data_IF_055063690836
#
_entry.id   IF_055063690836
#
_cell.length_a   1.000
_cell.length_b   1.000
_cell.length_c   1.000
_cell.angle_alpha   90.00
_cell.angle_beta   90.00
_cell.angle_gamma   90.00
#
_symmetry.space_group_name_H-M   'P 1'
#
loop_
_entity.id
_entity.type
_entity.pdbx_description
1 polymer ?
#
# COMPACT_ATOMS: atom_id res chain seq x y z
N UNK A 1 -7.89 58.74 -2.21
CA UNK A 1 -7.68 57.80 -3.61
C UNK A 1 -8.12 56.66 -3.36
N UNK A 2 -9.92 56.60 -3.33
CA UNK A 2 -10.10 55.36 -3.78
C UNK A 2 -9.85 54.35 -4.52
N UNK A 3 -10.10 53.13 -4.19
CA UNK A 3 -9.43 51.81 -4.88
C UNK A 3 -10.57 51.24 -6.32
N UNK A 4 -11.01 51.13 -7.23
CA UNK A 4 -11.66 50.81 -7.63
C UNK A 4 -12.16 49.64 -7.07
N UNK A 5 -14.48 49.13 -7.12
CA UNK A 5 -14.76 48.06 -6.97
C UNK A 5 -14.59 47.51 -7.94
N UNK A 6 -13.81 46.12 -7.67
CA UNK A 6 -13.96 45.02 -8.92
C UNK A 6 -14.90 44.20 -8.35
N UNK A 7 -16.11 44.08 -9.09
CA UNK A 7 -17.28 43.55 -9.28
C UNK A 7 -16.58 42.11 -9.76
N UNK A 8 -16.44 41.15 -9.18
CA UNK A 8 -16.39 39.69 -9.53
C UNK A 8 -17.51 38.92 -9.98
N UNK A 9 -17.75 39.31 -11.11
CA UNK A 9 -18.44 38.65 -11.61
C UNK A 9 -18.69 36.88 -11.27
N UNK A 10 -19.94 36.01 -10.71
CA UNK A 10 -20.05 35.30 -10.35
C UNK A 10 -19.47 34.43 -11.30
N UNK A 11 -18.70 33.12 -10.94
CA UNK A 11 -18.60 31.80 -12.21
C UNK A 11 -19.67 30.91 -12.19
N UNK A 12 -19.48 31.27 -13.73
CA UNK A 12 -20.84 30.27 -14.10
C UNK A 12 -20.51 28.69 -13.32
N UNK A 13 -21.59 28.11 -12.77
CA UNK A 13 -22.04 26.75 -12.98
C UNK A 13 -20.80 26.03 -12.25
N UNK A 14 -21.06 25.34 -11.33
CA UNK A 14 -20.47 23.92 -11.08
C UNK A 14 -21.22 23.47 -11.33
N UNK A 15 -21.71 22.93 -12.57
CA UNK A 15 -21.87 21.83 -13.53
C UNK A 15 -20.70 20.53 -12.56
N UNK A 16 -21.55 19.78 -11.50
CA UNK A 16 -21.14 18.52 -11.28
C UNK A 16 -21.49 17.67 -12.43
N UNK A 17 -20.54 17.66 -13.32
CA UNK A 17 -21.27 16.33 -14.26
C UNK A 17 -20.21 15.85 -13.16
N UNK A 18 -21.46 14.63 -12.83
CA UNK A 18 -21.79 13.18 -12.33
C UNK A 18 -20.91 12.36 -13.25
N UNK A 19 -19.69 12.56 -13.37
CA UNK A 19 -18.69 11.18 -14.23
C UNK A 19 -19.46 10.05 -13.45
N UNK A 20 -19.81 8.69 -14.80
CA UNK A 20 -20.09 7.87 -14.27
C UNK A 20 -19.41 7.17 -13.37
N UNK A 21 -20.51 7.03 -12.23
CA UNK A 21 -19.15 5.90 -10.99
C UNK A 21 -19.15 5.21 -11.19
N UNK A 22 -17.61 4.82 -11.23
CA UNK A 22 -17.00 4.19 -11.79
C UNK A 22 -17.05 2.75 -10.77
N UNK A 23 -17.43 1.55 -11.25
CA UNK A 23 -18.28 0.46 -10.56
C UNK A 23 -17.01 0.03 -10.19
N UNK A 24 -15.61 -0.09 -10.22
CA UNK A 24 -14.71 -0.25 -10.04
C UNK A 24 -14.27 0.42 -8.85
N UNK A 25 -14.18 1.63 -8.02
CA UNK A 25 -14.31 2.80 -7.33
C UNK A 25 -15.43 2.05 -6.27
N UNK A 26 -16.25 1.98 -6.81
CA UNK A 26 -17.31 1.45 -5.63
C UNK A 26 -17.03 0.25 -5.30
N UNK A 27 -16.37 -0.81 -5.62
CA UNK A 27 -16.40 -2.38 -5.68
C UNK A 27 -15.04 -1.91 -4.45
N UNK A 28 -13.78 -1.09 -4.72
CA UNK A 28 -12.96 -0.59 -4.21
C UNK A 28 -13.42 -0.15 -2.62
N UNK A 29 -14.33 0.88 -2.64
CA UNK A 29 -14.85 1.28 -1.07
C UNK A 29 -15.58 0.44 -0.59
N UNK A 30 -16.29 -0.70 -1.19
CA UNK A 30 -16.65 -1.42 -0.23
C UNK A 30 -16.31 -2.50 0.31
N UNK A 31 -15.21 -2.92 -0.58
CA UNK A 31 -14.00 -3.85 0.23
C UNK A 31 -13.60 -3.02 1.40
N UNK A 32 -12.83 -1.75 1.02
CA UNK A 32 -11.99 -1.19 2.45
C UNK A 32 -13.26 -0.87 3.44
N UNK A 33 -14.39 -0.80 3.64
CA UNK A 33 -15.37 -0.74 4.00
C UNK A 33 -15.35 -2.00 5.04
N UNK A 34 -15.35 -2.73 4.45
CA UNK A 34 -15.43 -4.12 5.04
C UNK A 34 -14.17 -5.04 5.49
N UNK A 35 -13.09 -4.53 4.46
CA UNK A 35 -12.14 -4.44 5.82
C UNK A 35 -11.81 -4.05 7.30
N UNK A 36 -12.01 -2.67 7.32
CA UNK A 36 -12.02 -1.87 7.96
C UNK A 36 -13.12 -2.59 9.39
N UNK A 37 -13.98 -3.17 8.85
CA UNK A 37 -15.02 -3.11 9.65
C UNK A 37 -14.37 -4.41 9.99
N UNK A 38 -13.61 -5.77 9.48
CA UNK A 38 -13.48 -6.62 10.20
C UNK A 38 -11.71 -6.57 10.24
N UNK A 39 -11.31 -5.75 10.49
CA UNK A 39 -9.74 -5.65 11.04
C UNK A 39 -9.77 -4.49 12.60
N UNK A 40 -10.67 -3.37 12.40
CA UNK A 40 -10.85 -2.57 13.57
C UNK A 40 -11.70 -3.24 14.32
N UNK A 41 -12.71 -4.27 14.48
CA UNK A 41 -13.63 -4.51 14.85
C UNK A 41 -14.00 -3.42 16.26
N UNK A 42 -15.09 -2.25 15.52
CA UNK A 42 -14.95 -0.78 16.60
C UNK A 42 -13.73 -0.53 17.12
N UNK A 43 -12.54 -0.82 17.05
CA UNK A 43 -11.33 0.06 17.60
C UNK A 43 -11.71 -0.59 19.36
N UNK A 44 -11.39 -1.76 18.84
CA UNK A 44 -10.95 -2.53 20.40
C UNK A 44 -9.30 -2.46 20.37
N UNK A 45 -8.75 -2.31 21.49
CA UNK A 45 -6.84 -2.30 21.85
C UNK A 45 -6.83 -3.74 21.12
N UNK A 46 -7.26 -4.81 20.90
CA UNK A 46 -6.70 -5.91 20.34
C UNK A 46 -6.90 -5.94 18.92
N UNK A 47 -7.34 -5.05 18.43
CA UNK A 47 -7.36 -5.13 16.83
C UNK A 47 -6.23 -4.13 16.75
N UNK A 48 -6.44 -2.74 17.32
CA UNK A 48 -5.34 -1.99 16.97
C UNK A 48 -4.17 -2.77 17.47
N UNK A 49 -3.39 -3.63 18.60
CA UNK A 49 -2.51 -4.15 18.64
C UNK A 49 -2.48 -4.86 17.16
N UNK A 50 -3.35 -5.86 16.73
CA UNK A 50 -3.14 -6.68 15.29
C UNK A 50 -3.12 -6.08 14.44
N UNK A 51 -3.16 -4.90 14.38
CA UNK A 51 -3.22 -4.17 13.42
C UNK A 51 -1.73 -3.55 13.28
N UNK A 52 -1.26 -2.82 13.98
CA UNK A 52 0.24 -2.34 14.45
C UNK A 52 1.30 -3.27 14.14
N UNK A 53 1.17 -4.60 14.46
CA UNK A 53 1.97 -6.01 14.95
C UNK A 53 1.78 -6.21 13.18
N UNK A 54 1.05 -6.08 12.16
CA UNK A 54 0.63 -6.18 10.53
C UNK A 54 1.28 -4.99 9.67
N UNK A 55 1.08 -4.23 10.12
CA UNK A 55 1.56 -2.62 9.65
C UNK A 55 3.30 -2.59 9.52
N UNK A 56 3.74 -3.69 10.84
CA UNK A 56 5.46 -3.61 11.35
C UNK A 56 6.13 -2.24 12.22
N UNK A 57 4.69 -2.09 12.63
CA UNK A 57 5.17 -0.61 13.80
C UNK A 57 6.43 -0.65 14.96
N UNK A 58 6.43 -1.56 15.16
CA UNK A 58 7.25 -1.96 15.79
C UNK A 58 8.91 -2.96 15.18
N UNK A 59 8.73 -2.46 14.39
CA UNK A 59 10.36 -2.92 13.18
C UNK A 59 10.39 -1.84 12.73
N UNK A 60 9.72 -0.73 12.85
CA UNK A 60 10.17 0.85 11.80
C UNK A 60 9.57 0.94 10.31
N UNK A 61 9.48 -0.43 9.90
CA UNK A 61 9.10 -0.73 8.36
C UNK A 61 7.91 -1.44 7.92
N UNK A 62 7.30 -1.02 7.00
CA UNK A 62 6.05 -1.82 5.99
C UNK A 62 6.32 -3.62 6.10
N UNK A 63 5.55 -4.37 7.25
CA UNK A 63 6.10 -5.89 7.67
C UNK A 63 5.50 -6.65 6.41
N UNK A 64 4.78 -6.13 5.72
CA UNK A 64 4.45 -6.78 4.00
C UNK A 64 5.44 -6.49 3.23
N UNK A 65 6.05 -5.19 3.33
CA UNK A 65 7.79 -5.29 2.04
C UNK A 65 8.66 -6.24 2.69
N UNK A 66 8.94 -6.81 3.77
CA UNK A 66 9.74 -7.23 4.22
C UNK A 66 9.42 -8.44 3.96
N UNK A 67 8.26 -9.03 4.42
CA UNK A 67 8.29 -10.89 4.26
C UNK A 67 8.17 -11.23 2.28
N UNK A 68 7.31 -9.85 1.65
CA UNK A 68 7.84 -10.43 0.29
C UNK A 68 8.76 -10.88 -0.46
N UNK A 69 10.19 -10.38 0.44
CA UNK A 69 11.24 -11.25 0.36
C UNK A 69 11.20 -13.02 0.44
N UNK A 70 9.98 -13.21 0.78
CA UNK A 70 10.34 -14.56 1.06
C UNK A 70 9.78 -15.35 0.26
N UNK A 71 8.86 -15.19 -0.32
CA UNK A 71 7.66 -15.62 -1.44
C UNK A 71 8.82 -15.69 -2.69
N UNK A 72 9.66 -14.26 -3.43
CA UNK A 72 9.90 -14.29 -3.97
C UNK A 72 11.32 -14.77 -4.18
N UNK A 73 12.36 -14.68 -3.25
CA UNK A 73 13.16 -15.54 -2.97
C UNK A 73 12.86 -17.04 -3.14
N UNK A 74 12.05 -17.39 -2.62
CA UNK A 74 11.72 -19.03 -2.56
C UNK A 74 11.05 -19.22 -3.93
N UNK A 75 10.14 -18.90 -4.17
CA UNK A 75 9.82 -19.09 -5.75
C UNK A 75 10.95 -19.05 -6.67
N UNK A 76 11.56 -17.97 -6.45
CA UNK A 76 12.82 -17.85 -7.89
C UNK A 76 13.84 -19.33 -7.51
N UNK A 77 14.13 -19.94 -6.60
CA UNK A 77 14.55 -20.89 -6.35
C UNK A 77 14.31 -21.88 -6.50
N UNK A 78 12.84 -22.16 -6.55
CA UNK A 78 12.46 -23.31 -7.11
C UNK A 78 12.08 -23.53 -8.47
N UNK A 79 12.03 -22.36 -9.29
CA UNK A 79 12.36 -22.01 -10.39
C UNK A 79 13.77 -22.73 -10.91
N UNK A 80 14.94 -22.16 -10.27
CA UNK A 80 16.08 -22.68 -10.44
C UNK A 80 16.30 -24.37 -10.10
N UNK A 81 15.96 -24.50 -9.00
CA UNK A 81 15.77 -26.19 -9.20
C UNK A 81 15.05 -27.11 -10.16
N UNK A 82 14.10 -26.30 -10.32
CA UNK A 82 13.55 -27.11 -11.70
C UNK A 82 14.15 -27.34 -12.65
N UNK A 83 14.68 -26.24 -13.01
CA UNK A 83 15.37 -25.88 -14.39
C UNK A 83 16.51 -27.13 -14.33
N UNK A 84 17.32 -27.31 -13.01
CA UNK A 84 18.24 -27.71 -12.61
C UNK A 84 17.76 -29.47 -12.46
N UNK A 85 16.57 -30.02 -12.38
CA UNK A 85 16.27 -31.18 -12.44
C UNK A 85 16.16 -31.50 -13.55
N UNK A 86 15.76 -31.32 -14.44
CA UNK A 86 15.88 -31.33 -16.67
C UNK A 86 16.77 -31.72 -16.46
N UNK A 87 18.34 -31.44 -16.18
CA UNK A 87 19.44 -31.66 -17.05
C UNK A 87 20.18 -32.54 -16.03
N UNK A 88 19.88 -32.99 -14.46
CA UNK A 88 20.33 -34.23 -14.01
C UNK A 88 19.46 -34.80 -13.10
N UNK A 89 19.65 -36.27 -13.56
CA UNK A 89 19.60 -37.35 -12.64
C UNK A 89 19.42 -37.39 -11.48
N UNK A 90 18.55 -37.82 -10.39
CA UNK A 90 18.10 -37.03 -9.46
C UNK A 90 17.22 -36.49 -8.93
N UNK A 91 16.44 -36.92 -7.76
CA UNK A 91 15.31 -36.17 -7.47
C UNK A 91 15.38 -35.47 -6.09
N UNK A 92 16.75 -34.66 -6.21
CA UNK A 92 17.13 -34.27 -5.10
C UNK A 92 16.38 -32.12 -5.07
N UNK A 93 17.04 -31.72 -6.63
CA UNK A 93 17.02 -30.72 -6.81
C UNK A 93 14.76 -30.84 -7.07
N UNK A 94 14.07 -31.73 -7.27
CA UNK A 94 13.23 -31.78 -7.78
C UNK A 94 12.21 -31.53 -5.53
N UNK A 95 13.26 -32.36 -4.97
CA UNK A 95 12.48 -32.21 -3.45
C UNK A 95 12.80 -30.69 -3.22
N UNK A 96 14.69 -30.10 -3.66
CA UNK A 96 14.38 -28.66 -3.00
C UNK A 96 13.72 -27.61 -3.70
N UNK A 97 13.14 -27.35 -4.99
CA UNK A 97 12.27 -27.07 -5.65
C UNK A 97 10.50 -26.70 -4.82
N UNK A 98 10.05 -28.42 -4.59
CA UNK A 98 8.55 -28.69 -3.85
C UNK A 98 8.97 -27.79 -2.14
N UNK A 99 10.39 -27.94 -1.95
CA UNK A 99 10.50 -27.42 -0.55
C UNK A 99 10.26 -25.71 -0.91
N UNK A 100 10.66 -24.91 -1.88
CA UNK A 100 11.06 -24.06 -1.85
C UNK A 100 9.31 -23.52 -1.92
N UNK A 101 8.91 -24.01 -2.93
CA UNK A 101 7.35 -23.64 -2.81
C UNK A 101 6.77 -23.73 -1.47
N UNK A 102 7.04 -24.65 -0.89
CA UNK A 102 6.34 -24.73 0.44
C UNK A 102 6.87 -23.63 0.97
N UNK A 103 7.91 -23.46 1.34
CA UNK A 103 8.43 -21.87 2.10
C UNK A 103 7.48 -20.79 1.18
N UNK A 104 7.58 -20.40 -0.43
CA UNK A 104 7.20 -19.55 -0.69
C UNK A 104 5.76 -19.20 -0.09
N UNK A 105 4.69 -20.17 -0.11
CA UNK A 105 3.48 -20.15 0.21
C UNK A 105 3.13 -19.89 1.75
N UNK A 106 3.70 -20.36 2.66
CA UNK A 106 4.22 -19.82 4.12
C UNK A 106 4.48 -18.20 4.03
N UNK A 107 5.53 -17.77 3.59
CA UNK A 107 5.86 -16.65 3.19
C UNK A 107 4.88 -15.37 2.72
N UNK A 108 3.89 -16.13 1.55
CA UNK A 108 2.65 -15.02 0.84
C UNK A 108 1.90 -15.08 1.78
N UNK A 109 1.54 -16.33 2.47
CA UNK A 109 0.44 -16.06 3.27
C UNK A 109 0.42 -14.78 4.19
N UNK A 110 1.65 -14.39 4.85
CA UNK A 110 2.14 -13.76 5.79
C UNK A 110 2.42 -12.24 5.03
N UNK A 111 2.68 -12.23 4.03
CA UNK A 111 2.36 -11.33 3.15
C UNK A 111 1.73 -10.72 2.74
N UNK A 112 0.90 -11.49 2.54
CA UNK A 112 -1.16 -11.31 1.93
C UNK A 112 -1.79 -10.39 3.36
N UNK A 113 -1.20 -11.05 4.38
CA UNK A 113 -1.72 -10.90 5.79
C UNK A 113 -1.18 -8.86 6.45
N UNK A 114 -0.13 -9.19 6.38
CA UNK A 114 0.07 -7.56 6.18
C UNK A 114 -0.13 -6.80 5.06
N UNK A 115 -0.05 -6.88 3.97
CA UNK A 115 -0.52 -6.14 2.37
C UNK A 115 -2.22 -5.85 2.44
N UNK A 116 -3.01 -6.77 3.15
CA UNK A 116 -4.03 -6.42 3.04
C UNK A 116 -4.55 -5.03 4.23
N UNK A 117 -3.79 -5.07 5.58
CA UNK A 117 -3.63 -3.97 6.54
C UNK A 117 -3.19 -2.83 6.05
N UNK A 118 -1.98 -2.65 5.20
CA UNK A 118 -1.66 -1.71 4.22
C UNK A 118 -2.36 -1.16 3.48
N UNK A 119 -3.21 -1.82 2.74
CA UNK A 119 -4.06 -1.09 1.58
C UNK A 119 -5.21 -0.75 2.14
N UNK A 120 -5.70 -1.21 3.24
CA UNK A 120 -6.85 -0.68 4.13
C UNK A 120 -6.79 0.97 4.04
N UNK A 121 -5.30 1.89 4.06
CA UNK A 121 -4.82 3.00 4.39
C UNK A 121 -4.47 3.44 2.80
N UNK A 122 -4.66 2.99 1.78
CA UNK A 122 -4.11 3.55 0.61
C UNK A 122 -5.49 3.93 -0.01
N UNK A 123 -4.77 5.53 -0.33
CA UNK A 123 -6.27 6.44 -1.04
C UNK A 123 -5.98 6.32 -2.43
N UNK A 124 -7.08 6.61 -3.20
CA UNK A 124 -7.11 6.59 -4.97
C UNK A 124 -5.86 7.76 -5.18
N UNK A 125 -4.89 7.86 -6.52
CA UNK A 125 -5.53 6.30 -7.56
C UNK A 125 -4.59 5.56 -7.15
N UNK A 126 -3.84 5.23 -6.19
CA UNK A 126 -3.08 4.06 -5.89
C UNK A 126 -3.79 3.22 -5.39
N UNK A 127 -5.05 3.22 -4.94
CA UNK A 127 -5.95 2.16 -4.33
C UNK A 127 -6.13 0.91 -5.44
N UNK A 128 -6.39 1.26 -6.47
CA UNK A 128 -6.65 0.61 -7.95
C UNK A 128 -5.85 -0.29 -7.99
N UNK A 129 -4.50 0.31 -8.33
CA UNK A 129 -2.93 -0.50 -8.44
C UNK A 129 -2.32 -0.92 -7.56
N UNK A 130 -2.98 -0.80 -5.69
CA UNK A 130 -2.57 -2.12 -4.97
C UNK A 130 -3.49 -3.52 -5.01
N UNK A 131 -5.01 -3.17 -5.02
CA UNK A 131 -5.60 -4.35 -5.63
C UNK A 131 -5.57 -5.27 -6.42
N UNK A 132 -5.59 -4.60 -7.70
CA UNK A 132 -4.75 -5.22 -9.19
C UNK A 132 -3.54 -6.22 -8.68
N UNK A 133 -2.75 -5.51 -7.57
CA UNK A 133 -1.06 -6.21 -7.38
C UNK A 133 -1.63 -6.75 -6.44
N UNK A 134 -3.13 -7.19 -5.21
CA UNK A 134 -3.29 -8.42 -4.38
C UNK A 134 -3.65 -9.54 -4.60
N UNK A 135 -4.82 -9.12 -6.06
CA UNK A 135 -5.37 -10.08 -6.74
C UNK A 135 -4.28 -11.25 -7.67
N UNK A 136 -3.29 -10.31 -8.35
CA UNK A 136 -1.75 -10.88 -9.21
C UNK A 136 -1.13 -12.18 -8.33
N UNK A 137 -0.86 -11.41 -7.00
CA UNK A 137 -0.43 -12.35 -6.23
C UNK A 137 -1.37 -13.30 -5.53
N UNK A 138 -2.32 -12.80 -4.87
CA UNK A 138 -3.74 -14.08 -4.69
C UNK A 138 -3.36 -15.22 -6.40
N UNK A 139 -3.69 -14.74 -7.59
CA UNK A 139 -3.86 -15.97 -8.52
C UNK A 139 -2.18 -16.90 -8.88
N UNK A 140 -1.05 -16.10 -8.51
CA UNK A 140 0.19 -16.33 -8.53
C UNK A 140 0.71 -17.84 -7.24
N UNK A 141 -0.16 -17.21 -6.00
CA UNK A 141 -0.02 -18.20 -4.97
C UNK A 141 -1.22 -19.09 -5.32
N UNK A 142 -2.19 -19.02 -5.78
CA UNK A 142 -2.80 -20.31 -6.22
C UNK A 142 -2.36 -21.18 -7.16
N UNK A 143 -1.33 -20.27 -8.31
CA UNK A 143 -0.64 -21.38 -9.49
C UNK A 143 0.29 -22.00 -8.40
N UNK A 144 1.12 -21.12 -7.29
CA UNK A 144 1.91 -22.08 -6.94
C UNK A 144 1.72 -23.84 -6.03
N UNK A 145 0.22 -22.96 -5.11
CA UNK A 145 -0.28 -23.96 -4.40
C UNK A 145 -0.74 -25.46 -5.58
N UNK A 146 -1.24 -24.84 -6.97
CA UNK A 146 -1.39 -25.97 -7.39
C UNK A 146 -0.67 -26.88 -8.30
N UNK A 147 0.87 -26.42 -8.17
CA UNK A 147 1.80 -26.65 -8.89
C UNK A 147 2.08 -27.95 -7.64
N UNK A 148 2.48 -27.40 -6.36
CA UNK A 148 2.76 -28.54 -4.95
C UNK A 148 1.82 -29.36 -5.65
N UNK A 149 0.83 -29.44 -5.38
CA UNK A 149 -0.47 -30.24 -5.15
C UNK A 149 -0.33 -31.39 -5.93
N UNK A 150 -0.12 -30.69 -7.56
CA UNK A 150 0.05 -31.82 -8.29
C UNK A 150 1.33 -32.61 -8.61
N UNK A 151 2.56 -31.95 -7.84
CA UNK A 151 3.96 -32.46 -7.89
C UNK A 151 3.68 -34.16 -6.44
N UNK A 152 2.93 -33.63 -5.67
CA UNK A 152 2.52 -34.21 -4.17
C UNK A 152 1.74 -35.20 -4.44
N UNK A 153 0.61 -34.90 -5.22
CA UNK A 153 -0.62 -36.20 -5.59
C UNK A 153 -0.34 -37.38 -6.41
N UNK A 154 0.69 -37.16 -7.43
CA UNK A 154 1.29 -38.33 -8.30
C UNK A 154 2.19 -38.30 -9.06
N UNK A 155 3.42 -38.62 -8.18
CA UNK A 155 5.17 -38.56 -8.54
C UNK A 155 5.01 -39.09 -10.12
N UNK A 156 4.37 -39.21 -11.00
CA UNK A 156 4.67 -39.39 -11.98
C UNK A 156 5.41 -37.93 -12.95
N UNK A 157 6.44 -38.49 -13.95
CA UNK A 157 6.82 -37.07 -14.97
C UNK A 157 5.40 -36.13 -15.39
N UNK A 158 4.10 -37.25 -15.63
CA UNK A 158 3.67 -36.03 -16.35
C UNK A 158 2.93 -35.19 -15.38
N UNK A 159 2.76 -35.35 -14.14
CA UNK A 159 2.23 -34.58 -12.97
C UNK A 159 3.28 -33.68 -12.50
N UNK A 160 4.51 -34.15 -12.78
CA UNK A 160 5.84 -33.05 -12.12
C UNK A 160 5.93 -32.31 -13.42
N UNK A 161 5.54 -32.41 -14.58
CA UNK A 161 5.59 -31.34 -15.73
C UNK A 161 4.44 -30.39 -15.54
N UNK A 162 3.46 -30.90 -15.41
CA UNK A 162 2.36 -30.19 -15.21
C UNK A 162 2.37 -29.32 -13.73
N UNK A 163 2.99 -29.83 -13.08
CA UNK A 163 3.98 -28.75 -11.50
C UNK A 163 4.48 -27.74 -12.05
N UNK A 164 5.63 -28.23 -12.62
CA UNK A 164 6.40 -26.76 -13.65
C UNK A 164 5.78 -26.00 -14.34
N UNK A 165 4.80 -26.50 -15.39
CA UNK A 165 4.15 -25.24 -16.01
C UNK A 165 3.20 -24.52 -15.16
N UNK A 166 2.29 -24.90 -14.24
CA UNK A 166 2.00 -24.33 -12.75
C UNK A 166 2.88 -23.05 -12.17
N UNK A 167 4.06 -23.66 -11.93
CA UNK A 167 4.63 -22.67 -11.06
C UNK A 167 5.79 -21.67 -12.42
N UNK A 168 6.08 -22.54 -13.35
CA UNK A 168 6.10 -21.11 -14.24
C UNK A 168 5.23 -20.03 -14.82
N UNK A 169 4.08 -20.22 -14.84
CA UNK A 169 2.98 -19.19 -14.85
C UNK A 169 2.54 -18.29 -13.41
N UNK A 170 2.81 -19.28 -12.38
CA UNK A 170 2.97 -18.43 -11.14
C UNK A 170 3.38 -17.69 -10.78
N UNK A 171 4.98 -17.83 -11.40
CA UNK A 171 6.23 -16.69 -11.28
C UNK A 171 6.21 -15.91 -12.00
N UNK A 172 5.59 -16.01 -13.57
CA UNK A 172 5.38 -14.94 -14.36
C UNK A 172 4.05 -13.88 -13.70
N UNK A 173 3.31 -14.58 -13.14
CA UNK A 173 2.29 -13.63 -13.08
C UNK A 173 3.01 -12.66 -11.25
N UNK A 174 3.26 -13.27 -10.99
CA UNK A 174 4.07 -12.69 -9.42
C UNK A 174 5.08 -11.69 -10.29
N UNK A 175 6.01 -11.95 -10.97
CA UNK A 175 6.93 -10.83 -11.16
C UNK A 175 6.05 -9.62 -12.00
N UNK A 176 5.12 -10.04 -12.25
CA UNK A 176 4.45 -8.53 -12.85
C UNK A 176 3.67 -8.14 -11.69
N UNK A 177 3.15 -8.99 -10.77
CA UNK A 177 2.54 -8.31 -9.79
C UNK A 177 3.51 -7.54 -8.65
N UNK A 178 5.14 -7.92 -8.84
CA UNK A 178 6.15 -7.11 -8.42
C UNK A 178 6.23 -5.82 -9.13
N UNK A 179 5.99 -6.10 -10.01
CA UNK A 179 6.07 -4.61 -10.94
C UNK A 179 5.51 -3.95 -10.12
N UNK A 180 3.98 -3.98 -10.08
CA UNK A 180 2.98 -2.80 -9.88
C UNK A 180 3.19 -2.84 -8.26
N UNK A 181 3.84 -3.93 -7.18
CA UNK A 181 4.36 -3.24 -6.24
C UNK A 181 5.61 -2.30 -5.90
N UNK A 182 6.13 -1.87 -6.75
CA UNK A 182 7.35 -1.10 -7.77
C UNK A 182 6.72 0.46 -7.23
N UNK A 183 6.14 0.23 -8.60
CA UNK A 183 5.01 1.18 -8.76
C UNK A 183 4.04 1.66 -7.95
N UNK A 184 3.87 1.07 -6.35
CA UNK A 184 3.00 1.81 -5.55
C UNK A 184 3.74 2.42 -4.77
N UNK A 185 5.34 1.90 -4.62
CA UNK A 185 6.52 2.24 -3.92
C UNK A 185 7.38 3.51 -4.72
N UNK A 186 7.23 3.37 -5.52
CA UNK A 186 8.02 4.47 -6.22
C UNK A 186 7.12 5.52 -7.14
N UNK A 187 6.11 5.51 -7.71
CA UNK A 187 5.19 6.20 -8.40
C UNK A 187 4.55 6.67 -7.26
N UNK A 188 3.50 6.11 -6.43
CA UNK A 188 2.74 6.60 -5.68
C UNK A 188 3.26 6.59 -4.03
N UNK A 189 4.09 6.70 -3.77
CA UNK A 189 4.98 6.70 -2.67
C UNK A 189 4.25 6.00 -1.36
N UNK A 190 2.93 4.95 -1.79
CA UNK A 190 2.96 4.01 -0.92
C UNK A 190 4.09 3.79 0.26
N UNK A 191 3.37 3.82 1.58
CA UNK A 191 4.74 3.61 2.73
C UNK A 191 5.74 4.10 3.15
N UNK A 192 5.90 5.25 1.60
CA UNK A 192 7.28 6.21 1.43
C UNK A 192 7.06 7.70 2.20
N UNK A 193 5.82 8.34 1.20
CA UNK A 193 5.34 9.54 1.76
C UNK A 193 3.88 9.67 2.08
N UNK A 194 3.20 9.41 2.82
CA UNK A 194 1.48 9.97 3.06
C UNK A 194 1.03 11.10 2.76
N UNK A 195 1.69 12.06 2.28
CA UNK A 195 1.31 13.16 1.73
C UNK A 195 1.66 13.58 0.47
N UNK A 196 2.30 12.26 -0.45
CA UNK A 196 2.43 12.75 -1.81
C UNK A 196 1.42 12.93 -2.51
N UNK A 197 -0.39 12.28 -2.26
CA UNK A 197 -0.74 12.31 -3.40
C UNK A 197 -1.86 13.54 -2.53
N UNK A 198 -1.32 14.92 -1.25
CA UNK A 198 -2.26 16.03 -1.08
C UNK A 198 -2.45 17.02 -2.28
N UNK A 199 -3.45 17.47 -2.50
CA UNK A 199 -3.05 18.76 -3.74
C UNK A 199 -2.60 20.12 -3.00
N UNK A 200 -1.49 20.34 -2.61
CA UNK A 200 -0.72 21.39 -1.95
C UNK A 200 -0.90 22.44 -3.50
N UNK A 201 -1.41 23.75 -2.15
CA UNK A 201 -1.11 25.22 -3.01
C UNK A 201 -0.29 25.24 -3.80
N UNK A 202 -0.23 25.80 -5.06
CA UNK A 202 1.33 26.16 -6.13
C UNK A 202 1.09 27.68 -5.88
N UNK A 203 0.72 28.51 -4.76
CA UNK A 203 0.86 30.04 -4.40
C UNK A 203 0.78 30.11 -3.03
N UNK A 204 1.20 30.38 -2.68
CA UNK A 204 0.71 31.49 -0.98
C UNK A 204 -0.97 31.50 -1.49
N UNK A 205 -1.37 31.28 -0.30
CA UNK A 205 -2.40 31.25 0.32
C UNK A 205 -2.80 31.68 1.31
N UNK A 206 -4.21 32.21 1.84
CA UNK A 206 -4.43 32.61 3.21
C UNK A 206 -5.19 31.69 3.60
N UNK A 207 -4.83 31.51 5.12
CA UNK A 207 -5.59 30.53 5.62
C UNK A 207 -6.39 30.54 6.64
N UNK A 208 -5.06 31.57 7.69
CA UNK A 208 -5.83 32.22 9.01
C UNK A 208 -5.43 33.44 9.02
N UNK A 209 -5.73 34.28 9.98
CA UNK A 209 -5.29 35.05 10.42
C UNK A 209 -4.37 35.51 11.05
N UNK A 210 -2.86 36.48 11.59
CA UNK A 210 -1.80 36.25 12.11
C UNK A 210 -1.98 36.18 13.28
N UNK A 211 -3.04 36.80 13.62
CA UNK A 211 -3.13 37.11 15.28
C UNK A 211 -4.18 36.08 16.13
N UNK A 212 -4.49 34.98 15.17
CA UNK A 212 -4.69 33.95 15.84
C UNK A 212 -3.89 33.07 16.21
N UNK A 213 -2.33 33.32 15.59
CA UNK A 213 -1.33 32.45 15.73
C UNK A 213 -0.89 32.64 17.22
N UNK A 214 -0.72 31.80 17.81
CA UNK A 214 0.26 31.90 19.39
C UNK A 214 1.66 31.44 19.19
N UNK A 215 2.24 32.03 19.67
CA UNK A 215 4.01 32.08 19.87
C UNK A 215 4.31 30.40 20.11
N UNK A 216 4.92 29.54 19.22
CA UNK A 216 5.63 28.53 19.64
C UNK A 216 4.61 27.54 19.78
N UNK A 217 3.22 27.68 19.28
CA UNK A 217 2.16 26.86 19.55
C UNK A 217 1.89 25.95 17.81
N UNK A 218 2.00 24.67 17.88
CA UNK A 218 1.46 23.96 16.57
C UNK A 218 -0.24 24.45 16.77
N UNK A 219 -0.36 24.89 15.35
CA UNK A 219 -1.92 25.52 14.55
C UNK A 219 -2.34 24.55 13.70
N UNK A 220 -3.37 23.74 13.92
CA UNK A 220 -3.95 23.66 12.05
C UNK A 220 -4.91 24.51 11.46
N UNK A 221 -4.71 24.94 10.66
CA UNK A 221 -5.05 25.28 9.80
C UNK A 221 -5.95 24.67 8.26
N UNK A 222 -6.99 24.93 7.43
CA UNK A 222 -7.63 24.12 6.41
C UNK A 222 -7.63 24.76 5.35
N UNK A 223 -7.01 24.49 4.18
CA UNK A 223 -7.01 24.99 2.50
C UNK A 223 -7.95 23.70 1.94
N UNK A 224 -8.56 24.09 1.22
CA UNK A 224 -9.62 23.45 0.36
C UNK A 224 -9.71 21.46 0.51
N UNK A 225 -9.86 21.08 2.07
CA UNK A 225 -9.49 20.00 2.30
C UNK A 225 -8.35 19.46 2.53
N UNK A 226 -6.92 20.08 2.42
CA UNK A 226 -5.99 20.07 3.10
C UNK A 226 -5.44 20.90 4.41
N UNK A 227 -5.33 19.65 5.57
CA UNK A 227 -4.72 20.15 6.46
C UNK A 227 -3.30 20.36 6.72
N UNK A 228 -3.32 22.16 6.84
CA UNK A 228 -1.52 23.06 7.05
C UNK A 228 -0.92 23.29 8.71
N UNK A 229 -0.21 22.73 8.81
CA UNK A 229 0.74 22.74 10.17
C UNK A 229 0.79 24.37 10.02
N UNK A 230 0.85 25.25 11.00
CA UNK A 230 1.54 26.28 10.74
C UNK A 230 2.28 26.76 12.30
N UNK A 231 3.46 27.10 12.16
CA UNK A 231 3.71 27.53 13.83
C UNK A 231 4.45 28.93 13.21
N UNK A 232 4.39 29.76 14.63
CA UNK A 232 4.48 31.48 14.81
C UNK A 232 6.06 30.96 16.04
N UNK A 233 7.49 31.61 15.20
CA UNK A 233 8.73 31.95 16.10
C UNK A 233 9.11 33.02 15.98
N UNK A 234 9.09 33.69 16.92
CA UNK A 234 9.50 35.56 16.79
C UNK A 234 8.72 35.58 15.15
N UNK A 235 8.83 36.59 14.90
CA UNK A 235 8.88 36.95 12.94
C UNK A 235 8.46 36.31 12.14
N UNK A 236 9.01 35.03 12.42
CA UNK A 236 9.14 33.88 11.22
C UNK A 236 7.89 33.35 11.35
N UNK A 237 7.35 32.49 10.61
CA UNK A 237 6.20 31.65 10.20
C UNK A 237 6.48 30.65 9.37
N UNK A 238 6.12 29.35 9.86
CA UNK A 238 6.58 28.20 9.59
C UNK A 238 5.21 27.94 8.97
N UNK A 239 5.23 26.81 7.53
CA UNK A 239 4.26 26.42 6.81
C UNK A 239 4.57 24.92 6.41
N UNK A 240 3.91 23.87 6.79
CA UNK A 240 4.26 22.50 6.22
C UNK A 240 2.67 21.65 6.29
N UNK A 241 2.68 20.51 5.83
CA UNK A 241 1.90 19.38 5.51
C UNK A 241 1.45 19.35 7.38
N UNK A 242 0.35 19.32 8.06
CA UNK A 242 -0.07 19.04 8.76
C UNK A 242 -0.16 17.47 8.69
N UNK A 243 -0.14 16.39 8.36
CA UNK A 243 -0.03 15.13 8.42
C UNK A 243 1.31 14.69 8.13
N UNK A 244 1.73 14.02 9.01
CA UNK A 244 3.07 12.84 9.14
C UNK A 244 2.96 12.47 7.72
N UNK A 245 4.29 12.67 7.16
CA UNK A 245 4.56 11.92 5.92
C UNK A 245 4.80 10.16 6.23
N UNK A 246 5.37 10.13 7.76
CA UNK A 246 5.48 8.67 7.88
C UNK A 246 4.20 8.03 7.90
N UNK A 247 3.49 8.31 9.34
CA UNK A 247 2.68 7.15 9.22
C UNK A 247 0.68 8.28 9.81
N UNK A 248 1.17 9.17 9.04
CA UNK A 248 -0.80 10.28 8.89
C UNK A 248 -0.94 10.69 10.22
N UNK A 249 0.02 11.05 11.43
CA UNK A 249 -0.43 11.76 12.28
C UNK A 249 -0.49 13.03 12.28
N UNK A 250 -1.29 13.45 12.88
CA UNK A 250 -1.37 15.02 13.11
C UNK A 250 -0.49 15.57 13.94
N UNK A 251 0.28 16.35 13.01
CA UNK A 251 1.37 17.24 13.55
C UNK A 251 0.74 18.34 14.89
N UNK A 252 -0.08 18.77 14.45
CA UNK A 252 -0.54 19.75 15.08
C UNK A 252 -0.92 19.59 16.46
N UNK A 253 -1.17 18.03 17.26
CA UNK A 253 -1.29 17.78 18.09
C UNK A 253 0.01 16.97 18.81
N UNK A 254 1.33 17.00 18.12
CA UNK A 254 2.49 16.81 18.99
C UNK A 254 2.63 18.62 19.76
N UNK A 255 4.16 18.22 20.49
CA UNK A 255 4.87 19.22 21.26
C UNK A 255 6.11 19.93 20.01
N UNK A 256 6.33 21.26 20.60
CA UNK A 256 7.58 21.88 19.78
C UNK A 256 8.29 21.46 20.69
N UNK A 257 9.63 21.07 20.18
CA UNK A 257 10.64 20.54 21.05
C UNK A 257 11.73 21.42 20.88
N UNK A 258 13.10 22.10 21.48
CA UNK A 258 13.76 22.63 20.87
C UNK A 258 13.72 24.50 21.08
#
# INVERSE_FOLDING_TARGET
MSLPNVNVAPSAGDADSQKPQDRFAQLEDKLQKQLDKALYAGGSPAAQRLRNFLNGTWLGEPLHVVLTDVPIGAWTAAMVFDALSLSRSGGEFERAADASIAIGLAGAAGAAAAGVTDWSDVDPPARRTGLIHGLLNLSATALFATSLIQRRRNRSEASRAAGRVSATLGYAVMAYAAHLGGKLVYENRVGVDRTAGQPLPRNFVAVLPESELKENTPTRAMHNGVPILLVRRGHRLFAMAETCSHFSGPLSEGKLEG
#
